data_IF_510177418831
#
_entry.id   IF_510177418831
#
_cell.length_a   1.000
_cell.length_b   1.000
_cell.length_c   1.000
_cell.angle_alpha   90.00
_cell.angle_beta   90.00
_cell.angle_gamma   90.00
#
_symmetry.space_group_name_H-M   'P 1'
#
loop_
_entity.id
_entity.type
_entity.pdbx_description
1 polymer ?
#
# COMPACT_ATOMS: atom_id res chain seq x y z
N UNK A 1 -20.16 38.40 47.31
CA UNK A 1 -19.33 37.58 48.36
C UNK A 1 -18.72 36.09 47.00
N UNK A 2 -17.86 37.17 45.88
CA UNK A 2 -16.40 36.22 46.21
C UNK A 2 -16.04 34.76 46.07
N UNK A 3 -15.68 34.96 44.65
CA UNK A 3 -13.88 34.07 44.65
C UNK A 3 -13.86 33.85 43.13
N UNK A 4 -12.74 34.13 42.36
CA UNK A 4 -12.42 33.74 41.43
C UNK A 4 -11.36 33.15 42.15
N UNK A 5 -10.01 32.28 41.35
CA UNK A 5 -8.65 32.37 41.43
C UNK A 5 -7.95 32.46 40.14
N UNK A 6 -6.75 33.26 40.44
CA UNK A 6 -5.61 33.49 39.44
C UNK A 6 -4.60 33.21 39.17
N UNK A 7 -4.35 32.54 38.46
CA UNK A 7 -2.92 32.61 37.86
C UNK A 7 -1.81 32.18 38.34
N UNK A 8 -1.31 30.86 37.67
CA UNK A 8 0.46 30.82 38.14
C UNK A 8 0.87 29.98 37.15
N UNK A 9 1.67 30.91 36.10
CA UNK A 9 2.91 30.68 35.27
C UNK A 9 4.12 29.70 36.02
N UNK A 10 4.72 29.13 35.35
CA UNK A 10 5.76 28.47 35.69
C UNK A 10 6.83 28.12 34.27
N UNK A 11 7.39 28.73 33.86
CA UNK A 11 8.83 29.04 32.85
C UNK A 11 9.99 29.46 34.09
N UNK A 12 11.26 28.54 34.13
CA UNK A 12 12.17 28.67 33.34
C UNK A 12 13.00 27.62 33.30
N UNK A 13 13.26 27.10 32.04
CA UNK A 13 14.55 27.47 31.79
C UNK A 13 15.61 26.96 31.88
N UNK A 14 16.05 25.53 31.18
CA UNK A 14 17.52 24.88 31.05
C UNK A 14 17.69 23.53 29.90
N UNK A 15 17.80 24.26 29.25
CA UNK A 15 18.95 23.07 27.90
C UNK A 15 20.42 22.86 28.69
N UNK A 16 20.97 21.82 28.13
CA UNK A 16 21.11 21.10 26.88
C UNK A 16 21.29 19.52 26.13
N UNK A 17 21.03 19.48 25.71
CA UNK A 17 21.81 18.45 24.84
C UNK A 17 20.73 18.34 23.47
N UNK A 18 21.54 19.24 22.70
CA UNK A 18 22.30 18.52 21.17
C UNK A 18 22.18 16.89 21.15
N UNK A 19 22.22 16.85 19.71
CA UNK A 19 22.27 15.40 18.64
C UNK A 19 20.68 15.98 17.86
N UNK A 20 20.57 16.20 17.49
CA UNK A 20 19.52 15.99 16.31
C UNK A 20 19.30 17.13 14.96
N UNK A 21 20.65 17.66 15.08
CA UNK A 21 20.32 18.87 13.55
C UNK A 21 21.86 18.70 12.52
N UNK A 22 22.36 17.75 12.23
CA UNK A 22 22.79 17.11 11.33
C UNK A 22 22.47 15.98 10.26
N UNK A 23 20.99 15.76 9.97
CA UNK A 23 20.38 15.00 9.13
C UNK A 23 19.52 15.52 8.27
N UNK A 24 19.05 16.49 8.52
CA UNK A 24 18.33 17.49 7.60
C UNK A 24 18.83 18.53 6.88
N UNK A 25 19.93 18.58 6.46
CA UNK A 25 20.48 19.59 5.31
C UNK A 25 20.95 18.42 3.98
N UNK A 26 21.22 17.20 4.33
CA UNK A 26 21.48 16.46 3.05
C UNK A 26 19.77 15.86 2.60
N UNK A 27 19.08 15.73 3.35
CA UNK A 27 17.49 15.83 2.64
C UNK A 27 16.64 16.37 1.65
N UNK A 28 17.45 17.81 2.07
CA UNK A 28 16.34 18.86 1.38
C UNK A 28 16.82 18.86 -0.26
N UNK A 29 18.31 19.03 -0.17
CA UNK A 29 18.38 19.20 -1.51
C UNK A 29 18.47 17.32 -2.12
N UNK A 30 18.17 16.62 -1.93
CA UNK A 30 17.72 15.54 -2.44
C UNK A 30 16.40 14.94 -2.37
N UNK A 31 15.51 15.57 -1.52
CA UNK A 31 14.48 16.24 -1.89
C UNK A 31 13.89 16.57 -2.94
N UNK A 32 14.69 17.67 -3.16
CA UNK A 32 14.27 18.70 -4.06
C UNK A 32 14.75 18.25 -5.76
N UNK A 33 16.08 17.80 -5.71
CA UNK A 33 16.16 16.69 -6.74
C UNK A 33 15.20 15.72 -7.55
N UNK A 34 14.83 14.91 -6.45
CA UNK A 34 13.35 13.92 -6.12
C UNK A 34 11.99 14.79 -6.94
N UNK A 35 11.28 15.84 -5.92
CA UNK A 35 10.67 17.07 -6.52
C UNK A 35 10.86 17.50 -8.23
N UNK A 36 12.16 18.03 -8.37
CA UNK A 36 12.11 18.02 -10.03
C UNK A 36 12.44 16.69 -11.07
N UNK A 37 12.21 15.80 -10.48
CA UNK A 37 12.20 14.08 -10.92
C UNK A 37 10.93 14.11 -11.76
N UNK A 38 9.78 14.48 -10.62
CA UNK A 38 8.10 14.02 -10.78
C UNK A 38 7.76 15.11 -11.68
N UNK A 39 7.81 16.60 -10.83
CA UNK A 39 7.64 17.41 -11.84
C UNK A 39 7.84 17.54 -13.25
N UNK A 40 8.97 17.28 -13.59
CA UNK A 40 9.46 16.78 -15.10
C UNK A 40 8.61 15.92 -15.75
N UNK A 41 8.07 14.91 -14.87
CA UNK A 41 6.44 14.17 -15.99
C UNK A 41 5.47 14.72 -15.85
N UNK A 42 5.40 16.28 -15.62
CA UNK A 42 4.34 16.74 -15.79
C UNK A 42 2.94 17.16 -14.79
N UNK A 43 3.52 16.68 -13.44
CA UNK A 43 3.03 16.42 -12.11
C UNK A 43 3.51 17.91 -11.45
N UNK A 44 1.98 18.88 -10.63
CA UNK A 44 2.39 19.67 -10.03
C UNK A 44 2.94 19.82 -8.88
N UNK A 45 4.10 21.02 -8.47
CA UNK A 45 5.32 20.72 -7.62
C UNK A 45 4.06 20.47 -6.12
N UNK A 46 3.45 21.31 -6.04
CA UNK A 46 2.09 21.56 -4.44
C UNK A 46 2.00 19.98 -4.01
N UNK A 47 0.94 19.22 -5.17
CA UNK A 47 0.89 17.67 -5.14
C UNK A 47 2.16 16.80 -4.82
N UNK A 48 3.71 16.88 -5.59
CA UNK A 48 4.30 15.88 -5.87
C UNK A 48 4.92 16.15 -3.99
N UNK A 49 5.36 17.50 -3.34
CA UNK A 49 5.82 17.55 -2.29
C UNK A 49 4.92 16.46 -1.01
N UNK A 50 3.72 16.90 -0.65
CA UNK A 50 2.89 16.40 -0.44
C UNK A 50 3.11 14.43 -0.51
N UNK A 51 2.85 14.04 -1.58
CA UNK A 51 3.28 12.52 -2.43
C UNK A 51 4.34 11.89 -1.50
N UNK A 52 5.49 13.11 -1.77
CA UNK A 52 6.72 12.56 -1.60
C UNK A 52 7.16 12.30 0.28
N UNK A 53 6.59 13.34 0.44
CA UNK A 53 6.58 13.21 2.41
C UNK A 53 5.51 12.19 2.74
N UNK A 54 4.57 11.65 2.16
CA UNK A 54 3.97 10.43 1.94
C UNK A 54 4.44 9.04 2.27
N UNK A 55 5.25 9.06 0.75
CA UNK A 55 5.93 8.62 0.42
C UNK A 55 7.38 7.91 1.03
N UNK A 56 7.76 8.76 2.35
CA UNK A 56 8.88 8.39 2.64
C UNK A 56 9.76 9.08 1.60
N UNK A 57 10.08 10.13 1.20
CA UNK A 57 10.97 10.50 -0.01
C UNK A 57 11.28 9.61 -1.00
N UNK A 58 10.41 7.99 -1.17
CA UNK A 58 10.34 7.42 -2.25
C UNK A 58 10.04 8.15 -3.63
N UNK A 59 10.45 8.00 -4.98
CA UNK A 59 10.12 8.64 -5.79
C UNK A 59 8.90 8.10 -6.95
N UNK A 60 9.51 6.33 -6.62
CA UNK A 60 8.54 5.67 -7.06
C UNK A 60 6.90 5.17 -6.24
N UNK A 61 7.09 5.49 -5.09
CA UNK A 61 6.01 5.71 -4.21
C UNK A 61 5.11 6.18 -4.03
N UNK A 62 5.63 7.60 -4.51
CA UNK A 62 5.35 8.82 -4.85
C UNK A 62 4.18 9.13 -6.00
N UNK A 63 4.89 8.56 -7.10
CA UNK A 63 4.28 8.39 -8.32
C UNK A 63 3.22 7.24 -8.21
N UNK A 64 3.25 6.53 -7.83
CA UNK A 64 2.00 5.50 -7.34
C UNK A 64 1.01 6.11 -6.83
N UNK A 65 1.45 6.64 -5.87
CA UNK A 65 0.18 7.32 -4.84
C UNK A 65 -0.29 8.95 -5.97
N UNK A 66 -0.04 8.93 -7.05
CA UNK A 66 -0.48 10.00 -7.89
C UNK A 66 -1.09 9.58 -8.96
N UNK A 67 -1.09 8.36 -9.27
CA UNK A 67 -1.23 7.28 -10.22
C UNK A 67 -2.99 7.19 -9.75
N UNK A 68 -2.76 6.44 -8.24
CA UNK A 68 -3.98 5.96 -7.47
C UNK A 68 -5.08 6.71 -7.31
N UNK A 69 -4.73 8.56 -7.02
CA UNK A 69 -6.04 9.03 -7.16
C UNK A 69 -6.20 9.49 -8.54
N UNK A 70 -5.21 9.47 -9.64
CA UNK A 70 -6.05 9.81 -11.18
C UNK A 70 -7.00 8.98 -11.26
N UNK A 71 -6.02 7.43 -11.16
CA UNK A 71 -7.18 6.36 -11.87
C UNK A 71 -8.22 5.88 -10.75
N UNK A 72 -7.99 5.84 -9.31
CA UNK A 72 -8.65 4.68 -8.33
C UNK A 72 -8.58 3.47 -8.88
N UNK A 73 -7.50 3.06 -9.20
CA UNK A 73 -7.51 1.63 -10.21
C UNK A 73 -7.77 0.75 -8.66
N UNK A 74 -6.42 1.27 -7.57
CA UNK A 74 -5.82 0.24 -6.39
C UNK A 74 -7.12 0.57 -5.68
N UNK A 75 -7.77 1.50 -5.48
CA UNK A 75 -8.82 1.58 -4.42
C UNK A 75 -10.86 0.81 -4.96
N UNK A 76 -10.55 0.59 -6.46
CA UNK A 76 -11.53 -0.34 -6.85
C UNK A 76 -10.82 -1.45 -6.85
N UNK A 77 -10.00 -1.86 -7.10
CA UNK A 77 -9.29 -3.50 -6.77
C UNK A 77 -9.56 -3.80 -5.38
N UNK A 78 -9.01 -2.71 -4.39
CA UNK A 78 -9.33 -3.12 -2.94
C UNK A 78 -11.25 -3.62 -2.56
N UNK A 79 -11.46 -2.44 -3.12
CA UNK A 79 -13.45 -2.75 -2.99
C UNK A 79 -13.82 -4.38 -3.53
N UNK A 80 -13.23 -4.36 -4.36
CA UNK A 80 -13.78 -5.35 -5.49
C UNK A 80 -13.02 -6.24 -4.35
N UNK A 81 -11.92 -6.64 -4.09
CA UNK A 81 -11.38 -7.87 -3.10
C UNK A 81 -12.44 -7.80 -1.84
N UNK A 82 -12.60 -6.76 -1.38
CA UNK A 82 -13.30 -6.27 0.02
C UNK A 82 -14.83 -7.64 -0.13
N UNK A 83 -15.63 -6.80 -1.52
CA UNK A 83 -16.43 -7.34 -1.64
C UNK A 83 -16.83 -8.86 -1.92
N UNK A 84 -15.91 -9.48 -2.39
CA UNK A 84 -15.82 -10.70 -3.20
C UNK A 84 -15.37 -11.53 -1.67
N UNK A 85 -14.46 -11.02 -0.89
CA UNK A 85 -14.58 -11.88 0.77
C UNK A 85 -15.68 -11.99 1.44
N UNK A 86 -16.43 -10.74 1.50
CA UNK A 86 -17.85 -10.59 1.69
C UNK A 86 -18.91 -11.43 1.50
N UNK A 87 -19.11 -10.86 0.70
CA UNK A 87 -19.72 -11.89 -0.46
C UNK A 87 -19.30 -13.81 -0.29
N UNK A 88 -18.34 -14.03 -0.03
CA UNK A 88 -17.83 -15.88 0.04
C UNK A 88 -18.15 -16.17 1.55
N UNK A 89 -18.54 -14.61 2.52
CA UNK A 89 -18.96 -15.63 3.90
C UNK A 89 -20.43 -15.46 3.81
N UNK A 90 -20.77 -14.50 3.17
CA UNK A 90 -22.32 -14.58 3.29
C UNK A 90 -22.97 -15.93 2.31
N UNK A 91 -22.37 -16.05 1.11
CA UNK A 91 -23.46 -17.05 0.46
C UNK A 91 -22.42 -18.44 0.57
N UNK A 92 -21.51 -18.68 1.26
CA UNK A 92 -20.41 -19.63 2.32
C UNK A 92 -21.88 -20.02 3.14
N UNK A 93 -21.18 -20.49 4.45
CA UNK A 93 -21.98 -21.13 5.60
C UNK A 93 -22.51 -19.76 6.40
N UNK A 94 -23.59 -19.66 6.13
CA UNK A 94 -24.65 -18.51 7.02
C UNK A 94 -24.00 -18.40 8.81
N UNK A 95 -23.58 -19.53 9.62
CA UNK A 95 -22.99 -19.62 10.84
C UNK A 95 -21.65 -19.04 10.94
N UNK A 96 -20.84 -19.45 9.76
CA UNK A 96 -19.36 -18.58 10.30
C UNK A 96 -19.64 -16.91 9.21
N UNK A 97 -20.27 -16.49 8.67
CA UNK A 97 -20.27 -14.94 8.41
C UNK A 97 -20.14 -14.10 9.22
N UNK A 98 -20.29 -14.11 10.66
CA UNK A 98 -19.81 -13.30 11.67
C UNK A 98 -18.66 -13.49 12.38
N UNK A 99 -18.09 -14.42 11.87
CA UNK A 99 -16.63 -14.24 11.99
C UNK A 99 -15.64 -14.06 10.68
N UNK A 100 -16.22 -14.04 9.60
CA UNK A 100 -15.75 -13.58 8.68
C UNK A 100 -15.92 -11.89 8.66
N UNK A 101 -16.81 -11.65 8.61
CA UNK A 101 -16.93 -9.97 8.84
C UNK A 101 -16.10 -9.26 10.18
N UNK A 102 -15.88 -10.18 11.01
CA UNK A 102 -15.04 -9.49 12.58
C UNK A 102 -13.91 -9.87 12.15
N UNK A 103 -13.66 -10.71 11.04
CA UNK A 103 -12.00 -10.87 10.60
C UNK A 103 -11.73 -9.52 9.63
N UNK A 104 -12.41 -9.46 9.11
CA UNK A 104 -12.67 -8.54 7.45
C UNK A 104 -12.31 -7.01 8.81
N UNK A 105 -13.05 -6.75 10.05
CA UNK A 105 -13.39 -5.30 10.23
C UNK A 105 -11.99 -5.27 11.52
N UNK A 106 -11.20 -6.39 11.60
CA UNK A 106 -9.85 -6.20 12.18
C UNK A 106 -8.53 -5.44 11.03
N UNK A 107 -8.73 -5.66 9.89
CA UNK A 107 -7.94 -5.06 8.87
C UNK A 107 -8.55 -3.90 8.77
N UNK A 108 -7.70 -2.55 9.18
CA UNK A 108 -8.10 -1.64 8.81
C UNK A 108 -8.52 -0.84 7.75
N UNK A 109 -7.82 -1.09 6.82
CA UNK A 109 -8.11 -1.15 5.29
C UNK A 109 -9.27 -1.74 5.00
N UNK A 110 -9.22 -2.90 5.13
CA UNK A 110 -10.80 -3.41 4.26
C UNK A 110 -12.23 -2.83 5.32
N UNK A 111 -12.04 -2.70 6.82
CA UNK A 111 -13.02 -1.84 7.59
C UNK A 111 -12.96 -0.89 7.26
N UNK A 112 -12.08 0.09 6.71
CA UNK A 112 -12.62 1.76 6.11
C UNK A 112 -13.10 1.67 4.70
N UNK A 113 -12.63 0.58 3.95
CA UNK A 113 -13.62 0.52 2.56
C UNK A 113 -14.81 0.14 2.74
N UNK A 114 -15.08 -0.93 3.40
CA UNK A 114 -16.35 -1.49 4.01
C UNK A 114 -16.84 -0.50 4.56
N UNK A 115 -16.78 0.37 5.29
CA UNK A 115 -17.45 0.81 6.51
C UNK A 115 -17.83 2.37 5.16
N UNK A 116 -16.68 2.83 4.21
CA UNK A 116 -17.62 3.94 3.08
C UNK A 116 -18.57 3.11 2.54
N UNK A 117 -17.89 2.14 1.64
CA UNK A 117 -19.13 1.23 0.85
C UNK A 117 -20.77 0.90 1.56
N UNK A 118 -20.63 0.35 2.97
CA UNK A 118 -21.50 0.91 3.21
C UNK A 118 -22.70 2.30 3.94
N UNK A 119 -21.90 3.11 4.05
CA UNK A 119 -22.81 4.25 4.82
C UNK A 119 -22.85 5.37 3.24
N UNK A 120 -21.99 5.35 2.14
CA UNK A 120 -22.59 6.15 1.01
C UNK A 120 -22.93 5.22 0.07
N UNK A 121 -22.20 4.20 -0.76
CA UNK A 121 -22.62 3.21 -1.77
C UNK A 121 -23.30 1.80 -1.67
N UNK A 122 -24.19 2.01 -0.74
CA UNK A 122 -24.98 0.89 -0.40
C UNK A 122 -25.29 -0.10 -1.81
N UNK A 123 -25.98 0.74 -2.57
CA UNK A 123 -25.88 -0.32 -3.96
C UNK A 123 -25.09 -0.56 -4.88
N UNK A 124 -24.20 0.20 -4.61
CA UNK A 124 -22.94 -0.41 -5.74
C UNK A 124 -22.28 -1.63 -5.12
N UNK A 125 -22.00 -1.82 -3.79
CA UNK A 125 -22.22 -2.83 -2.65
C UNK A 125 -23.30 -3.61 -2.94
N UNK A 126 -24.20 -3.44 -3.04
CA UNK A 126 -25.27 -5.00 -2.96
C UNK A 126 -24.62 -5.32 -4.79
N UNK A 127 -24.70 -4.35 -5.57
CA UNK A 127 -24.45 -4.61 -6.79
C UNK A 127 -23.57 -5.69 -7.16
N UNK A 128 -22.00 -5.21 -6.50
CA UNK A 128 -20.74 -6.00 -6.77
C UNK A 128 -21.12 -7.10 -5.60
N UNK A 129 -22.11 -7.35 -4.72
CA UNK A 129 -21.98 -8.55 -4.31
C UNK A 129 -23.07 -9.64 -4.83
N UNK A 130 -23.93 -9.50 -5.87
CA UNK A 130 -24.51 -10.27 -7.04
C UNK A 130 -23.78 -10.02 -8.05
N UNK A 131 -22.94 -9.37 -8.45
CA UNK A 131 -21.85 -9.52 -9.88
C UNK A 131 -21.23 -10.50 -10.06
N UNK A 132 -21.75 -11.68 -10.70
CA UNK A 132 -21.03 -13.24 -11.03
C UNK A 132 -19.91 -13.00 -11.72
N UNK A 133 -19.69 -12.26 -12.46
CA UNK A 133 -18.59 -12.18 -13.33
C UNK A 133 -17.03 -11.73 -12.83
N UNK A 134 -16.81 -11.45 -11.49
CA UNK A 134 -15.46 -11.98 -10.70
C UNK A 134 -15.31 -12.98 -10.54
N UNK A 135 -15.37 -14.07 -10.53
CA UNK A 135 -14.96 -15.53 -10.83
C UNK A 135 -14.30 -15.83 -11.68
N UNK A 136 -13.44 -15.32 -12.59
CA UNK A 136 -12.39 -14.95 -13.44
C UNK A 136 -11.73 -13.81 -13.91
N UNK A 137 -10.33 -13.61 -12.82
CA UNK A 137 -9.40 -12.72 -12.74
C UNK A 137 -8.30 -13.57 -12.28
N UNK A 138 -7.95 -14.48 -13.18
CA UNK A 138 -6.55 -15.36 -12.87
C UNK A 138 -5.39 -14.19 -11.74
N UNK A 139 -4.89 -15.32 -10.95
CA UNK A 139 -3.77 -14.89 -10.39
C UNK A 139 -2.50 -14.46 -11.29
N UNK A 140 -2.45 -12.64 -11.44
CA UNK A 140 -1.46 -12.38 -12.15
C UNK A 140 0.49 -12.79 -11.24
N UNK A 141 0.39 -14.02 -10.96
CA UNK A 141 2.03 -14.72 -11.04
C UNK A 141 3.05 -13.58 -11.14
N UNK A 142 3.32 -12.49 -10.57
CA UNK A 142 4.68 -12.28 -10.28
C UNK A 142 5.73 -13.34 -10.30
N UNK A 143 6.41 -13.21 -12.11
CA UNK A 143 7.70 -14.64 -12.10
C UNK A 143 8.40 -13.80 -11.40
N UNK A 144 8.90 -13.27 -10.51
CA UNK A 144 10.35 -13.04 -9.83
C UNK A 144 11.53 -13.80 -10.50
N UNK A 145 11.95 -13.20 -11.68
CA UNK A 145 12.89 -13.79 -12.72
C UNK A 145 14.35 -14.01 -11.57
N UNK A 146 14.92 -15.51 -11.32
CA UNK A 146 15.60 -15.49 -10.88
C UNK A 146 16.53 -16.86 -11.69
N UNK A 147 17.27 -15.82 -12.50
CA UNK A 147 18.22 -16.26 -13.62
C UNK A 147 19.43 -16.52 -12.83
N UNK A 148 19.34 -18.51 -12.50
CA UNK A 148 20.40 -19.16 -12.11
C UNK A 148 20.73 -19.90 -13.21
N UNK A 149 21.69 -19.36 -13.60
CA UNK A 149 22.76 -20.06 -14.91
C UNK A 149 23.67 -21.37 -14.26
N UNK A 150 23.27 -22.10 -14.41
CA UNK A 150 23.50 -23.66 -14.65
C UNK A 150 24.00 -24.01 -15.57
N UNK A 151 25.61 -23.45 -16.18
CA UNK A 151 26.06 -23.71 -17.83
C UNK A 151 26.38 -25.31 -17.23
N UNK A 152 26.15 -26.41 -17.87
CA UNK A 152 26.67 -27.55 -18.10
C UNK A 152 26.86 -28.41 -19.27
N UNK A 153 27.82 -27.69 -19.57
CA UNK A 153 28.62 -28.17 -21.58
C UNK A 153 29.24 -29.16 -20.68
N UNK A 154 29.08 -30.38 -21.55
CA UNK A 154 29.98 -31.32 -21.75
C UNK A 154 29.63 -32.97 -22.27
N UNK A 155 29.76 -33.21 -24.03
CA UNK A 155 30.53 -33.95 -24.42
C UNK A 155 29.94 -34.89 -24.71
N UNK A 156 30.01 -35.42 -25.81
CA UNK A 156 29.49 -36.53 -26.64
C UNK A 156 31.13 -36.92 -26.82
N UNK A 157 31.03 -38.49 -26.23
CA UNK A 157 32.21 -38.81 -27.37
C UNK A 157 32.04 -40.58 -27.37
N UNK A 158 31.59 -40.89 -27.90
CA UNK A 158 31.79 -42.56 -28.69
C UNK A 158 33.25 -43.33 -28.08
N UNK A 159 33.13 -44.54 -28.23
CA UNK A 159 33.83 -45.54 -28.35
C UNK A 159 34.43 -46.65 -27.08
N UNK A 160 33.99 -47.85 -27.33
CA UNK A 160 34.72 -49.06 -27.01
C UNK A 160 35.43 -49.49 -25.48
N UNK A 161 36.22 -50.56 -25.62
CA UNK A 161 36.05 -52.18 -26.35
C UNK A 161 35.46 -53.12 -25.32
N UNK A 162 35.26 -54.56 -25.40
CA UNK A 162 35.56 -55.68 -25.45
C UNK A 162 35.44 -56.53 -23.50
N UNK A 163 34.94 -57.94 -24.11
CA UNK A 163 35.16 -59.24 -23.37
C UNK A 163 35.23 -59.22 -22.13
N UNK A 164 34.14 -60.37 -21.62
CA UNK A 164 34.73 -61.65 -21.82
C UNK A 164 33.96 -62.26 -21.91
#
# INVERSE_FOLDING_TARGET
MSKAPKVQSITPSAKPAAEAKEGAAVDVGETERRVKVITAMGYPEALVRVRLSEAGNNVERAVNLLLDERTGAHDQRRKRRCIKKLRNGLLGDPYATHNEIERMMKDRRCAQTLTEMVNGRSLELMQGLLDLSSSSDEDGEDQESSSSSSGSSSTLMEGSPSSN
#
